data_IF_799832214362
#
_entry.id   IF_799832214362
#
_cell.length_a   1.000
_cell.length_b   1.000
_cell.length_c   1.000
_cell.angle_alpha   90.00
_cell.angle_beta   90.00
_cell.angle_gamma   90.00
#
_symmetry.space_group_name_H-M   'P 1'
#
loop_
_entity.id
_entity.type
_entity.pdbx_description
1 polymer ?
#
# COMPACT_ATOMS: atom_id res chain seq x y z
N UNK A 1 -7.28 -3.65 -11.89
CA UNK A 1 -7.25 -4.67 -10.74
C UNK A 1 -6.74 -3.43 -9.68
N UNK A 2 -7.43 -4.03 -8.50
CA UNK A 2 -7.63 -3.01 -7.17
C UNK A 2 -6.88 -4.09 -6.33
N UNK A 3 -5.36 -3.70 -6.39
CA UNK A 3 -4.46 -4.22 -4.92
C UNK A 3 -4.06 -3.08 -3.43
N UNK A 4 -4.31 -4.16 -2.70
CA UNK A 4 -3.82 -3.60 -1.20
C UNK A 4 -2.46 -3.85 -1.21
N UNK A 5 -2.09 -2.96 -0.26
CA UNK A 5 -0.32 -2.84 0.08
C UNK A 5 -0.20 -2.71 1.65
N UNK A 6 -0.58 -3.72 2.19
CA UNK A 6 0.02 -3.76 3.79
C UNK A 6 1.57 -3.93 4.26
N UNK A 7 2.24 -2.50 4.34
CA UNK A 7 3.34 -2.32 4.69
C UNK A 7 4.05 -1.63 3.99
N UNK A 8 4.66 -0.42 4.47
CA UNK A 8 5.44 0.82 3.18
C UNK A 8 7.14 1.21 4.14
N UNK A 9 7.60 0.52 4.60
CA UNK A 9 8.98 0.07 4.46
C UNK A 9 9.73 0.00 3.42
N UNK A 10 11.05 -0.12 4.30
CA UNK A 10 11.81 0.11 2.77
C UNK A 10 11.62 -0.48 1.34
N UNK A 11 11.45 -1.92 1.58
CA UNK A 11 10.79 -2.70 0.75
C UNK A 11 9.20 -2.43 0.02
N UNK A 12 8.53 -2.20 1.05
CA UNK A 12 6.96 -1.59 0.54
C UNK A 12 6.70 -0.84 -0.46
N UNK A 13 7.30 0.61 -0.17
CA UNK A 13 7.29 1.34 -0.70
C UNK A 13 7.72 1.34 -2.25
N UNK A 14 8.78 0.97 -2.47
CA UNK A 14 9.45 0.92 -3.94
C UNK A 14 8.03 -0.23 -4.67
N UNK A 15 7.95 -1.26 -3.94
CA UNK A 15 7.11 -2.11 -4.06
C UNK A 15 5.54 -1.65 -4.98
N UNK A 16 4.92 -0.50 -4.02
CA UNK A 16 4.06 0.25 -4.21
C UNK A 16 4.20 1.01 -5.35
N UNK A 17 4.99 2.07 -5.22
CA UNK A 17 5.50 2.41 -6.28
C UNK A 17 5.63 1.89 -7.90
N UNK A 18 6.13 0.53 -8.25
CA UNK A 18 5.91 -0.34 -9.13
C UNK A 18 4.60 -0.75 -9.68
N UNK A 19 3.52 -0.98 -8.66
CA UNK A 19 2.38 -1.48 -8.74
C UNK A 19 1.57 -0.21 -9.39
N UNK A 20 2.01 1.14 -9.16
CA UNK A 20 1.11 2.48 -9.61
C UNK A 20 2.14 2.37 -11.05
N UNK A 21 2.79 2.13 -11.51
CA UNK A 21 3.38 2.54 -12.72
C UNK A 21 3.16 1.58 -13.91
N UNK A 22 2.85 0.23 -13.08
CA UNK A 22 2.22 -0.58 -13.79
C UNK A 22 0.71 -0.52 -14.36
N UNK A 23 0.01 0.68 -13.71
CA UNK A 23 -1.38 0.96 -14.07
C UNK A 23 -2.18 0.32 -13.17
N UNK A 24 -2.17 0.12 -12.08
CA UNK A 24 -3.10 -0.73 -11.24
C UNK A 24 -3.27 1.00 -10.27
N UNK A 25 -4.63 0.25 -9.78
CA UNK A 25 -5.46 1.25 -8.41
C UNK A 25 -4.63 0.58 -6.81
N UNK A 26 -4.16 1.30 -6.19
CA UNK A 26 -3.10 0.77 -4.87
C UNK A 26 -4.17 1.71 -3.85
N UNK A 27 -4.61 1.15 -2.96
CA UNK A 27 -4.40 1.16 -1.59
C UNK A 27 -3.36 0.45 -0.60
N UNK A 28 -2.98 1.68 -0.08
CA UNK A 28 -2.23 0.88 1.48
C UNK A 28 -2.06 1.88 2.67
N UNK A 29 -1.75 1.05 3.50
CA UNK A 29 -1.98 0.74 4.59
C UNK A 29 -0.87 0.30 5.38
N UNK A 30 -0.60 1.84 6.26
CA UNK A 30 0.95 1.29 7.39
C UNK A 30 0.52 1.60 8.34
N UNK A 31 0.85 1.01 9.47
CA UNK A 31 0.86 1.25 11.47
C UNK A 31 1.27 3.04 11.63
N UNK A 32 2.21 2.87 10.98
CA UNK A 32 3.16 4.32 10.93
C UNK A 32 2.44 5.16 9.67
N UNK A 33 1.22 5.84 9.64
CA UNK A 33 0.93 6.62 8.50
C UNK A 33 1.66 7.50 7.95
N UNK A 34 2.46 8.28 8.42
CA UNK A 34 3.92 9.15 7.61
C UNK A 34 4.86 8.52 6.88
N UNK A 35 4.62 6.97 7.20
CA UNK A 35 5.32 6.04 5.95
C UNK A 35 4.71 5.60 4.70
N UNK A 36 3.03 5.89 4.90
CA UNK A 36 2.30 5.40 3.63
C UNK A 36 2.37 6.70 3.04
N UNK A 37 2.22 7.98 3.25
CA UNK A 37 2.24 9.31 3.07
C UNK A 37 3.06 9.31 1.62
N UNK A 38 4.37 8.59 1.31
CA UNK A 38 5.11 8.90 0.17
C UNK A 38 4.57 8.66 -1.01
N UNK A 39 3.71 7.40 -0.86
CA UNK A 39 2.73 6.98 -1.94
C UNK A 39 1.81 7.85 -2.19
N UNK A 40 1.06 8.37 -1.63
CA UNK A 40 0.27 9.48 -1.96
C UNK A 40 0.24 10.41 -2.89
N UNK A 41 1.66 10.75 -3.52
CA UNK A 41 2.25 11.84 -4.31
C UNK A 41 2.64 10.52 -5.47
N UNK A 42 2.56 9.85 -5.11
CA UNK A 42 2.70 8.54 -6.78
C UNK A 42 1.15 8.12 -7.03
N UNK A 43 0.19 8.33 -6.67
CA UNK A 43 -1.15 8.33 -6.60
C UNK A 43 -1.58 7.41 -6.12
N UNK A 44 -1.11 6.83 -5.00
CA UNK A 44 -2.01 5.44 -3.69
C UNK A 44 -2.90 6.55 -3.10
N UNK A 45 -4.05 5.54 -3.10
CA UNK A 45 -5.25 5.91 -1.62
C UNK A 45 -4.41 5.44 -0.48
N UNK A 46 -4.47 6.39 0.86
CA UNK A 46 -4.02 6.18 2.12
C UNK A 46 -5.32 5.67 3.11
N UNK A 47 -5.57 4.60 3.08
CA UNK A 47 -6.68 3.53 4.52
C UNK A 47 -5.95 4.24 5.98
N UNK A 48 -6.97 4.66 6.64
CA UNK A 48 -7.23 4.66 7.79
C UNK A 48 -7.03 3.26 8.46
N UNK A 49 -7.32 2.37 7.88
CA UNK A 49 -6.74 0.94 8.62
C UNK A 49 -6.57 -0.30 7.54
N UNK A 50 -6.21 -1.40 8.07
CA UNK A 50 -5.80 -2.67 7.58
C UNK A 50 -7.08 -2.72 6.64
N UNK A 51 -8.10 -3.07 7.36
CA UNK A 51 -9.32 -3.61 7.38
C UNK A 51 -9.86 -2.98 5.57
N UNK A 52 -10.15 -1.86 6.04
CA UNK A 52 -10.05 -0.84 4.79
C UNK A 52 -9.54 -0.82 3.65
N UNK A 53 -8.35 -1.17 3.56
CA UNK A 53 -7.32 -0.92 1.94
C UNK A 53 -7.75 -2.92 1.72
N UNK A 54 -7.87 -3.80 2.79
CA UNK A 54 -7.90 -4.97 2.16
C UNK A 54 -9.90 -5.24 1.41
N UNK A 55 -10.82 -4.30 2.07
CA UNK A 55 -12.42 -5.01 1.93
C UNK A 55 -12.14 -4.30 0.39
N UNK A 56 -12.22 -3.86 -0.66
CA UNK A 56 -12.19 -4.02 -1.91
C UNK A 56 -10.86 -4.40 -2.77
N UNK A 57 -9.82 -4.67 -2.46
CA UNK A 57 -9.00 -5.45 -2.74
C UNK A 57 -9.42 -6.87 -3.76
N UNK A 58 -8.56 -6.79 -4.83
CA UNK A 58 -8.76 -8.39 -5.67
C UNK A 58 -7.47 -9.03 -5.37
N UNK A 59 -6.08 -8.22 -5.28
CA UNK A 59 -4.60 -9.01 -4.55
C UNK A 59 -4.47 -8.00 -3.10
N UNK A 60 -4.07 -9.29 -2.52
CA UNK A 60 -3.31 -8.11 -0.58
C UNK A 60 -1.61 -8.62 -1.03
N UNK A 61 -1.03 -7.87 -0.97
CA UNK A 61 0.31 -7.30 -0.67
C UNK A 61 0.66 -7.46 0.64
N UNK A 62 1.48 -8.35 1.53
CA UNK A 62 1.56 -8.15 2.66
C UNK A 62 3.80 -8.27 2.49
N UNK A 63 3.83 -7.04 3.12
CA UNK A 63 5.02 -6.52 3.23
C UNK A 63 5.42 -6.06 4.68
N UNK A 64 5.34 -6.91 5.46
CA UNK A 64 5.68 -6.76 7.18
C UNK A 64 7.00 -6.88 7.79
N UNK A 65 7.59 -6.48 8.67
CA UNK A 65 8.66 -6.60 9.24
C UNK A 65 7.83 -7.89 10.41
N UNK A 66 8.53 -9.14 10.99
CA UNK A 66 8.25 -10.11 12.26
C UNK A 66 9.17 -9.40 13.32
N UNK A 67 10.37 -8.77 13.55
CA UNK A 67 10.36 -7.86 14.78
C UNK A 67 11.67 -9.31 15.15
#
# INVERSE_FOLDING_TARGET
MKVALIGTGLMGRPMGERVLAAGYHLTVFNRSREKAEPLRSSGAEIAATAAEAIGSAECVLLMLADG
#
